data_IF_545481270298
#
_entry.id   IF_545481270298
#
_cell.length_a   1.000
_cell.length_b   1.000
_cell.length_c   1.000
_cell.angle_alpha   90.00
_cell.angle_beta   90.00
_cell.angle_gamma   90.00
#
_symmetry.space_group_name_H-M   'P 1'
#
loop_
_entity.id
_entity.type
_entity.pdbx_description
1 polymer ?
#
# COMPACT_ATOMS: atom_id res chain seq x y z
N UNK A 1 18.37 -6.34 49.06
CA UNK A 1 19.07 -7.65 48.27
C UNK A 1 17.37 -8.14 47.86
N UNK A 2 16.96 -7.58 45.79
CA UNK A 2 15.64 -8.47 46.20
C UNK A 2 16.19 -10.06 45.88
N UNK A 3 15.61 -10.76 46.06
CA UNK A 3 15.50 -12.34 46.10
C UNK A 3 15.65 -12.51 44.33
N UNK A 4 17.17 -13.78 43.79
CA UNK A 4 16.89 -13.40 42.36
C UNK A 4 16.14 -14.26 41.75
N UNK A 5 14.74 -14.46 42.12
CA UNK A 5 13.53 -15.18 42.00
C UNK A 5 12.70 -14.09 41.28
N UNK A 6 12.92 -12.69 41.53
CA UNK A 6 12.09 -11.47 40.63
C UNK A 6 12.97 -11.18 39.60
N UNK A 7 13.66 -11.77 39.12
CA UNK A 7 14.70 -11.25 37.66
C UNK A 7 13.74 -11.64 36.70
N UNK A 8 13.03 -10.24 36.41
CA UNK A 8 12.62 -10.21 34.68
C UNK A 8 12.93 -11.59 33.73
N UNK A 9 11.96 -12.08 33.33
CA UNK A 9 12.20 -13.40 32.66
C UNK A 9 12.88 -13.41 31.16
N UNK A 10 12.82 -11.81 30.64
CA UNK A 10 13.07 -11.60 29.48
C UNK A 10 14.76 -11.79 29.02
N UNK A 11 15.51 -12.14 27.97
CA UNK A 11 16.74 -11.60 27.92
C UNK A 11 16.82 -9.98 27.28
N UNK A 12 16.15 -9.52 26.37
CA UNK A 12 15.76 -8.16 25.99
C UNK A 12 14.28 -7.97 26.32
N UNK A 13 14.18 -6.57 26.81
CA UNK A 13 13.16 -5.91 26.84
C UNK A 13 13.01 -4.78 26.78
N UNK A 14 12.19 -4.04 25.32
CA UNK A 14 12.55 -3.26 24.44
C UNK A 14 11.10 -1.97 24.46
N UNK A 15 11.46 -0.96 25.17
CA UNK A 15 10.01 -0.12 25.16
C UNK A 15 10.33 0.94 24.58
N UNK A 16 9.33 1.27 23.31
CA UNK A 16 10.33 2.83 22.51
C UNK A 16 8.70 3.62 22.96
N UNK A 17 8.89 5.06 22.44
CA UNK A 17 8.38 6.25 22.65
C UNK A 17 8.71 6.98 22.23
N UNK A 18 7.54 8.33 21.73
CA UNK A 18 7.64 9.33 21.18
C UNK A 18 7.68 10.46 22.87
N UNK A 19 8.64 11.01 23.04
CA UNK A 19 8.22 12.36 24.00
C UNK A 19 9.37 13.56 23.43
N UNK A 20 8.77 14.61 24.18
CA UNK A 20 9.56 15.76 23.68
C UNK A 20 9.56 15.95 21.76
N UNK A 21 8.66 14.93 20.97
CA UNK A 21 8.93 15.14 19.79
C UNK A 21 10.69 14.20 19.12
N UNK A 22 10.65 13.40 20.23
CA UNK A 22 11.82 12.45 20.40
C UNK A 22 11.85 11.13 20.27
N UNK A 23 11.73 10.25 18.97
CA UNK A 23 11.19 8.54 19.16
C UNK A 23 12.82 8.17 20.02
N UNK A 24 12.59 7.86 21.13
CA UNK A 24 13.75 7.14 22.14
C UNK A 24 13.35 6.06 22.45
N UNK A 25 14.04 5.04 22.88
CA UNK A 25 14.00 3.43 23.11
C UNK A 25 14.87 3.34 24.69
N UNK A 26 13.74 2.41 25.50
CA UNK A 26 14.47 1.90 26.66
C UNK A 26 14.91 0.41 26.55
N UNK A 27 15.97 -0.01 26.34
CA UNK A 27 16.85 -1.70 26.51
C UNK A 27 16.97 -1.85 27.90
N UNK A 28 16.51 -2.86 28.15
CA UNK A 28 16.42 -3.37 29.00
C UNK A 28 17.47 -4.77 28.58
N UNK A 29 18.62 -5.40 29.18
CA UNK A 29 19.18 -6.78 28.59
C UNK A 29 19.99 -7.09 29.65
N UNK A 30 19.82 -8.66 30.08
CA UNK A 30 20.76 -9.54 30.68
C UNK A 30 21.47 -10.07 29.86
N UNK A 31 22.16 -10.12 28.20
CA UNK A 31 23.09 -10.71 28.03
C UNK A 31 24.30 -9.51 28.66
N UNK A 32 25.54 -9.96 28.11
CA UNK A 32 26.57 -9.27 28.19
C UNK A 32 26.56 -8.07 27.74
N UNK A 33 26.97 -6.96 28.82
CA UNK A 33 27.52 -6.06 28.10
C UNK A 33 27.84 -5.40 26.84
N UNK A 34 28.68 -6.11 26.19
CA UNK A 34 29.23 -6.11 24.89
C UNK A 34 28.29 -6.41 23.68
N UNK A 35 27.44 -7.25 24.02
CA UNK A 35 26.57 -7.75 23.22
C UNK A 35 25.21 -7.00 23.32
N UNK A 36 25.12 -6.61 24.77
CA UNK A 36 23.83 -5.49 24.63
C UNK A 36 24.49 -4.37 24.07
N UNK A 37 25.58 -3.42 24.14
CA UNK A 37 26.17 -2.84 23.05
C UNK A 37 25.78 -2.92 21.38
N UNK A 38 26.32 -3.90 21.46
CA UNK A 38 26.14 -4.35 19.95
C UNK A 38 24.52 -4.64 19.49
N UNK A 39 24.05 -5.42 19.93
CA UNK A 39 22.49 -5.07 20.11
C UNK A 39 21.91 -3.77 19.51
N UNK A 40 21.97 -2.73 20.81
CA UNK A 40 21.74 -1.75 20.32
C UNK A 40 22.33 -0.97 19.64
N UNK A 41 23.54 -0.67 19.19
CA UNK A 41 23.96 -0.44 17.73
C UNK A 41 22.94 -0.90 16.04
N UNK A 42 22.95 -2.11 16.67
CA UNK A 42 22.60 -2.73 15.09
C UNK A 42 21.35 -2.43 15.21
N UNK A 43 20.32 -2.45 16.52
CA UNK A 43 19.05 -1.89 16.28
C UNK A 43 18.95 -0.73 15.72
N UNK A 44 19.52 0.20 16.31
CA UNK A 44 19.70 1.63 15.98
C UNK A 44 19.71 1.78 14.03
N UNK A 45 20.75 1.30 14.07
CA UNK A 45 21.20 1.04 12.54
C UNK A 45 19.81 0.49 11.29
N UNK A 46 19.36 -0.47 12.28
CA UNK A 46 18.63 -0.99 11.14
C UNK A 46 17.21 0.10 11.35
N UNK A 47 16.79 0.67 12.49
CA UNK A 47 15.63 1.53 12.40
C UNK A 47 15.98 2.63 11.32
N UNK A 48 17.07 3.18 11.27
CA UNK A 48 17.30 4.48 10.79
C UNK A 48 17.24 4.25 9.23
N UNK A 49 17.78 2.63 8.65
CA UNK A 49 17.58 2.27 7.15
C UNK A 49 16.04 2.27 7.27
N UNK A 50 15.12 1.44 7.55
CA UNK A 50 13.81 1.41 8.04
C UNK A 50 13.24 3.11 7.46
N UNK A 51 13.44 3.86 8.98
CA UNK A 51 12.91 4.83 8.67
C UNK A 51 13.68 6.01 7.68
N UNK A 52 14.46 5.87 6.80
CA UNK A 52 15.29 6.58 6.17
C UNK A 52 14.13 6.17 4.23
N UNK A 53 14.36 4.64 4.39
CA UNK A 53 14.38 4.13 3.41
C UNK A 53 12.26 4.32 3.56
N UNK A 54 11.50 4.76 4.38
CA UNK A 54 9.88 4.32 4.42
C UNK A 54 10.10 6.03 3.98
N UNK A 55 10.67 7.12 4.38
CA UNK A 55 10.63 8.54 3.93
C UNK A 55 10.71 8.59 2.41
N UNK A 56 11.29 7.84 1.85
CA UNK A 56 11.64 8.22 0.30
C UNK A 56 10.72 7.49 -0.16
N UNK A 57 10.20 6.22 -0.23
CA UNK A 57 9.18 5.60 -0.54
C UNK A 57 8.04 6.96 -0.65
N UNK A 58 7.66 7.24 0.71
CA UNK A 58 6.53 8.28 1.11
C UNK A 58 7.07 9.36 -0.15
N UNK A 59 7.94 10.15 -0.17
CA UNK A 59 8.35 11.59 -0.97
C UNK A 59 7.70 10.46 -2.41
N UNK A 60 8.00 9.73 -2.93
CA UNK A 60 8.00 9.52 -4.24
C UNK A 60 6.51 8.81 -4.42
N UNK A 61 5.36 9.05 -3.82
CA UNK A 61 4.07 8.72 -3.74
C UNK A 61 3.51 7.71 -3.13
N UNK A 62 4.15 6.57 -2.18
CA UNK A 62 3.40 5.46 -1.59
C UNK A 62 2.76 5.06 -2.63
N UNK A 63 3.07 3.60 -3.16
CA UNK A 63 2.49 2.62 -3.46
C UNK A 63 1.65 1.77 -2.64
N UNK A 64 0.39 2.26 -2.82
CA UNK A 64 -0.91 1.35 -2.68
C UNK A 64 -1.35 0.05 -3.12
N UNK A 65 -0.88 -0.54 -1.94
CA UNK A 65 -0.54 -2.39 -2.37
C UNK A 65 -2.23 -2.63 -2.39
N UNK A 66 -2.73 -4.24 -2.87
CA UNK A 66 -4.18 -4.80 -2.62
C UNK A 66 -3.94 -4.67 -0.78
N UNK A 67 -3.08 -5.10 0.09
CA UNK A 67 -3.02 -4.78 1.76
C UNK A 67 -3.85 -4.20 1.81
N UNK A 68 -3.82 -2.97 1.16
CA UNK A 68 -4.22 -1.68 1.91
C UNK A 68 -5.54 -1.39 2.12
N UNK A 69 -6.30 -2.24 1.48
CA UNK A 69 -7.48 -2.32 0.68
C UNK A 69 -8.46 -3.18 1.49
N UNK A 70 -8.03 -3.93 2.30
CA UNK A 70 -8.71 -5.24 2.98
C UNK A 70 -9.55 -6.21 2.03
N UNK A 71 -10.42 -7.15 2.71
CA UNK A 71 -11.00 -7.97 1.65
C UNK A 71 -12.42 -7.85 1.17
N UNK A 72 -12.25 -6.31 1.30
CA UNK A 72 -13.94 -5.70 0.29
C UNK A 72 -13.72 -5.12 -0.93
N UNK A 73 -12.61 -4.78 -1.39
CA UNK A 73 -12.23 -4.73 -2.43
C UNK A 73 -13.26 -6.16 -3.53
N UNK A 74 -12.73 -7.02 -3.19
CA UNK A 74 -13.45 -8.28 -3.76
C UNK A 74 -14.12 -9.00 -3.92
N UNK A 75 -15.39 -7.92 -3.11
CA UNK A 75 -16.83 -8.59 -2.86
C UNK A 75 -17.53 -8.86 -3.96
N UNK A 76 -18.08 -10.37 -3.90
CA UNK A 76 -18.78 -10.09 -5.11
C UNK A 76 -19.83 -9.55 -5.12
N UNK A 77 -20.28 -8.96 -4.61
CA UNK A 77 -21.67 -7.91 -4.59
C UNK A 77 -20.71 -6.19 -5.51
N UNK A 78 -19.54 -5.79 -5.20
CA UNK A 78 -18.56 -4.95 -6.23
C UNK A 78 -18.62 -5.74 -7.65
N UNK A 79 -17.99 -6.70 -7.66
CA UNK A 79 -18.25 -7.51 -8.77
C UNK A 79 -19.29 -7.66 -9.60
N UNK A 80 -20.56 -7.61 -9.47
CA UNK A 80 -21.70 -7.86 -9.91
C UNK A 80 -22.11 -6.56 -10.43
N UNK A 81 -21.92 -5.92 -9.24
CA UNK A 81 -22.29 -4.34 -9.98
C UNK A 81 -21.36 -3.83 -11.15
N UNK A 82 -20.30 -4.21 -10.92
CA UNK A 82 -19.47 -3.20 -12.16
C UNK A 82 -19.64 -4.33 -13.74
N UNK A 83 -20.24 -5.83 -13.46
CA UNK A 83 -21.19 -6.62 -14.66
C UNK A 83 -21.97 -6.03 -15.49
N UNK A 84 -23.16 -5.73 -14.38
CA UNK A 84 -24.31 -5.03 -14.68
C UNK A 84 -23.75 -3.61 -15.42
N UNK A 85 -22.95 -2.95 -15.09
CA UNK A 85 -22.83 -1.27 -15.42
C UNK A 85 -22.17 -2.05 -16.83
N UNK A 86 -20.89 -2.73 -16.91
CA UNK A 86 -20.53 -3.22 -18.33
C UNK A 86 -21.64 -3.57 -18.97
N UNK A 87 -22.62 -4.51 -18.51
CA UNK A 87 -23.45 -5.20 -20.07
C UNK A 87 -24.41 -3.66 -19.96
N UNK A 88 -25.15 -3.37 -19.30
CA UNK A 88 -25.71 -2.25 -19.55
C UNK A 88 -25.33 -0.94 -20.43
N UNK A 89 -24.03 -0.72 -20.29
CA UNK A 89 -23.15 -0.04 -21.41
C UNK A 89 -23.02 -0.44 -22.67
N UNK A 90 -23.55 -2.00 -22.79
CA UNK A 90 -22.68 -3.05 -23.74
C UNK A 90 -23.95 -2.95 -24.41
N UNK A 91 -25.34 -3.29 -23.99
CA UNK A 91 -26.86 -2.91 -24.34
C UNK A 91 -27.32 -1.55 -25.06
N UNK A 92 -26.45 -0.62 -24.60
CA UNK A 92 -26.46 0.91 -24.92
C UNK A 92 -26.09 0.95 -26.66
N UNK A 93 -24.99 0.26 -26.64
CA UNK A 93 -23.69 0.00 -27.59
C UNK A 93 -24.50 -1.32 -28.82
N UNK A 94 -25.58 -1.60 -28.54
CA UNK A 94 -26.46 -3.11 -29.60
C UNK A 94 -27.83 -2.71 -29.60
N UNK A 95 -28.62 -1.24 -30.05
CA UNK A 95 -29.83 -1.34 -30.82
C UNK A 95 -30.03 -0.42 -31.86
N UNK A 96 -30.90 -0.81 -32.78
CA UNK A 96 -31.00 -1.84 -33.79
C UNK A 96 -30.23 -1.72 -35.03
N UNK A 97 -30.55 -3.35 -35.25
CA UNK A 97 -30.30 -3.28 -37.21
C UNK A 97 -31.10 -3.02 -37.90
N UNK A 98 -31.23 -2.73 -38.96
CA UNK A 98 -32.08 -1.96 -40.27
C UNK A 98 -32.67 -1.23 -40.15
N UNK A 99 -32.41 0.06 -41.12
CA UNK A 99 -32.85 0.68 -41.79
C UNK A 99 -32.02 0.62 -42.76
N UNK A 100 -32.99 -0.19 -44.21
CA UNK A 100 -32.83 -0.02 -45.04
C UNK A 100 -31.90 1.24 -46.19
N UNK A 101 -31.02 1.34 -46.27
CA UNK A 101 -30.06 2.39 -47.48
C UNK A 101 -30.48 2.30 -48.65
N UNK A 102 -31.16 2.84 -49.42
CA UNK A 102 -31.15 3.55 -50.85
C UNK A 102 -30.11 3.60 -51.36
N UNK A 103 -29.12 3.44 -51.80
CA UNK A 103 -27.84 3.84 -52.35
C UNK A 103 -28.69 4.52 -53.69
N UNK A 104 -28.24 5.60 -53.68
CA UNK A 104 -27.53 6.71 -54.65
C UNK A 104 -27.54 8.10 -53.89
N UNK A 105 -26.06 8.20 -53.95
CA UNK A 105 -25.38 9.35 -54.15
C UNK A 105 -23.98 9.48 -53.82
N UNK A 106 -23.09 9.58 -54.79
CA UNK A 106 -21.71 9.77 -54.57
C UNK A 106 -21.25 11.49 -53.70
N UNK A 107 -20.95 11.15 -52.50
CA UNK A 107 -20.01 12.07 -52.44
C UNK A 107 -18.86 12.17 -51.90
N UNK A 108 -17.49 12.48 -52.51
CA UNK A 108 -15.90 12.25 -52.24
C UNK A 108 -15.72 13.28 -50.99
N UNK A 109 -15.55 13.07 -49.72
CA UNK A 109 -15.09 13.74 -49.09
C UNK A 109 -13.90 13.56 -48.72
N UNK A 110 -12.96 14.55 -49.06
CA UNK A 110 -11.66 14.73 -48.31
C UNK A 110 -11.06 15.24 -46.98
N UNK A 111 -10.47 14.70 -45.91
CA UNK A 111 -9.87 15.35 -44.86
C UNK A 111 -8.60 15.35 -45.21
N UNK A 112 -8.25 16.63 -44.63
CA UNK A 112 -6.46 17.21 -44.11
C UNK A 112 -6.47 16.84 -43.10
N UNK A 113 -5.25 16.01 -42.69
CA UNK A 113 -4.31 15.60 -41.20
C UNK A 113 -3.91 17.00 -41.27
N UNK A 114 -4.36 17.96 -39.99
CA UNK A 114 -3.62 18.91 -39.46
C UNK A 114 -2.43 18.31 -38.40
N UNK A 115 -1.08 18.29 -38.02
CA UNK A 115 -0.09 17.87 -37.04
C UNK A 115 -0.02 18.73 -36.26
#
# INVERSE_FOLDING_TARGET
MMASENADPLLLNINGGVQAGQLGFSIASRLSEEKSQQFKAAFETALDLVINTAQMQAAAGGQRTLSDYGNGLFSNGRLNEVNERLNHVLEKFQAPKNEEIDTDSEETNTFVLEI
#
